data_IF_820714494633
#
_entry.id   IF_820714494633
#
_cell.length_a   1.000
_cell.length_b   1.000
_cell.length_c   1.000
_cell.angle_alpha   90.00
_cell.angle_beta   90.00
_cell.angle_gamma   90.00
#
_symmetry.space_group_name_H-M   'P 1'
#
loop_
_entity.id
_entity.type
_entity.pdbx_description
1 polymer ?
#
# COMPACT_ATOMS: atom_id res chain seq x y z
N UNK A 1 16.18 -37.20 17.05
CA UNK A 1 16.85 -36.03 16.69
C UNK A 1 16.09 -35.79 15.14
N UNK A 2 15.11 -34.51 15.55
CA UNK A 2 13.83 -33.97 14.32
C UNK A 2 14.75 -34.66 12.93
N UNK A 3 13.56 -35.06 11.68
CA UNK A 3 13.34 -35.34 10.37
C UNK A 3 11.89 -34.56 10.40
N UNK A 4 11.63 -33.52 11.25
CA UNK A 4 10.19 -33.01 10.78
C UNK A 4 10.43 -31.95 9.54
N UNK A 5 11.15 -32.41 8.36
CA UNK A 5 10.89 -31.66 6.95
C UNK A 5 9.74 -31.64 6.20
N UNK A 6 9.24 -30.05 6.38
CA UNK A 6 8.73 -29.77 4.93
C UNK A 6 7.12 -30.22 5.25
N UNK A 7 6.12 -29.47 6.09
CA UNK A 7 4.93 -29.33 5.78
C UNK A 7 4.77 -28.16 3.89
N UNK A 8 4.55 -29.06 3.40
CA UNK A 8 4.36 -28.29 1.99
C UNK A 8 3.41 -27.00 1.53
N UNK A 9 3.72 -26.26 0.95
CA UNK A 9 3.15 -25.00 1.09
C UNK A 9 1.52 -24.94 0.90
N UNK A 10 0.88 -25.90 0.75
CA UNK A 10 -0.65 -26.46 0.57
C UNK A 10 -0.76 -26.50 2.43
N UNK A 11 -0.37 -26.90 3.03
CA UNK A 11 -0.52 -27.07 4.57
C UNK A 11 -0.70 -25.93 5.44
N UNK A 12 0.03 -24.64 5.15
CA UNK A 12 0.78 -23.04 5.54
C UNK A 12 -0.39 -22.12 5.39
N UNK A 13 -1.41 -22.45 5.02
CA UNK A 13 -2.74 -21.50 5.41
C UNK A 13 -3.19 -20.62 4.01
N UNK A 14 -4.17 -21.31 2.97
CA UNK A 14 -4.84 -20.58 2.69
C UNK A 14 -5.88 -21.86 3.26
N UNK A 15 -6.59 -21.78 4.48
CA UNK A 15 -7.66 -22.39 5.16
C UNK A 15 -8.77 -22.27 4.36
N UNK A 16 -9.23 -23.19 3.25
CA UNK A 16 -10.40 -23.17 2.80
C UNK A 16 -11.44 -21.82 3.09
N UNK A 17 -11.41 -20.84 2.71
CA UNK A 17 -11.72 -19.52 3.20
C UNK A 17 -13.38 -19.49 2.26
N UNK A 18 -14.48 -20.08 3.13
CA UNK A 18 -15.41 -19.74 2.87
C UNK A 18 -15.67 -18.62 1.73
N UNK A 19 -15.88 -18.99 0.38
CA UNK A 19 -16.49 -18.37 -0.53
C UNK A 19 -17.64 -17.10 0.11
N UNK A 20 -18.07 -16.79 0.66
CA UNK A 20 -19.30 -15.79 1.21
C UNK A 20 -19.20 -14.88 -0.37
N UNK A 21 -20.99 -14.96 -0.41
CA UNK A 21 -21.37 -13.96 -1.21
C UNK A 21 -21.54 -12.42 -0.57
N UNK A 22 -21.39 -11.52 -1.23
CA UNK A 22 -21.93 -10.26 -0.80
C UNK A 22 -23.22 -9.94 0.48
N UNK A 23 -24.37 -11.34 0.11
CA UNK A 23 -25.18 -10.84 1.07
C UNK A 23 -25.03 -11.39 2.06
N UNK A 24 -24.69 -12.73 2.24
CA UNK A 24 -23.68 -13.12 3.82
C UNK A 24 -22.96 -12.40 4.05
N UNK A 25 -22.03 -11.33 3.45
CA UNK A 25 -21.34 -10.45 3.94
C UNK A 25 -22.24 -9.21 4.89
N UNK A 26 -23.33 -8.85 4.00
CA UNK A 26 -24.01 -7.93 4.84
C UNK A 26 -24.89 -8.43 6.29
N UNK A 27 -25.16 -9.96 5.79
CA UNK A 27 -25.87 -10.50 7.53
C UNK A 27 -25.07 -10.78 8.42
N UNK A 28 -23.74 -11.03 8.00
CA UNK A 28 -22.78 -10.83 9.09
C UNK A 28 -22.70 -9.37 9.45
N UNK A 29 -22.12 -8.59 8.68
CA UNK A 29 -22.45 -6.70 9.28
C UNK A 29 -23.45 -6.14 9.60
N UNK A 30 -25.22 -6.79 9.57
CA UNK A 30 -26.15 -6.33 9.77
C UNK A 30 -25.72 -5.29 11.36
N UNK A 31 -25.49 -5.71 12.14
CA UNK A 31 -25.34 -4.97 13.59
C UNK A 31 -24.42 -3.78 13.29
N UNK A 32 -23.50 -3.62 12.19
CA UNK A 32 -22.44 -2.46 12.19
C UNK A 32 -22.64 -1.25 11.26
N UNK A 33 -23.88 -1.89 10.18
CA UNK A 33 -24.37 -1.31 9.54
C UNK A 33 -25.59 -1.10 9.56
N UNK A 34 -26.21 -1.05 10.88
CA UNK A 34 -27.39 -0.88 10.71
C UNK A 34 -28.65 0.41 10.64
N UNK A 35 -27.58 1.69 10.72
CA UNK A 35 -27.90 2.55 9.86
C UNK A 35 -28.22 3.03 8.48
N UNK A 36 -27.61 2.03 8.42
CA UNK A 36 -27.59 1.98 6.38
C UNK A 36 -28.52 1.30 5.64
N UNK A 37 -29.82 1.54 5.05
CA UNK A 37 -30.51 0.60 3.85
C UNK A 37 -29.68 -0.09 3.43
N UNK A 38 -30.47 -1.58 3.17
CA UNK A 38 -29.99 -2.12 2.44
C UNK A 38 -28.96 -2.20 1.42
N UNK A 39 -29.46 -1.13 0.68
CA UNK A 39 -28.65 -0.96 -0.90
C UNK A 39 -27.56 -0.62 -0.44
N UNK A 40 -27.26 0.60 0.50
CA UNK A 40 -26.29 1.61 1.05
C UNK A 40 -25.66 0.04 1.67
N UNK A 41 -26.18 -0.86 2.33
CA UNK A 41 -24.70 -1.84 2.82
C UNK A 41 -24.31 -2.54 2.00
N UNK A 42 -25.07 -3.03 1.15
CA UNK A 42 -24.31 -3.52 -0.33
C UNK A 42 -23.39 -2.73 -0.73
N UNK A 43 -23.51 -1.51 -1.25
CA UNK A 43 -22.70 -0.95 -1.26
C UNK A 43 -21.43 -0.32 -0.71
N UNK A 44 -21.33 -0.15 0.67
CA UNK A 44 -20.34 0.10 1.35
C UNK A 44 -19.45 -1.31 1.44
N UNK A 45 -20.05 -2.62 0.96
CA UNK A 45 -19.11 -3.56 1.20
C UNK A 45 -18.42 -4.10 -0.65
N UNK A 46 -18.86 -3.42 -1.23
CA UNK A 46 -18.35 -3.14 -2.43
C UNK A 46 -17.74 -2.28 -2.56
N UNK A 47 -18.03 -1.22 -2.26
CA UNK A 47 -16.65 -0.42 -2.52
C UNK A 47 -15.91 -0.82 -1.16
N UNK A 48 -16.11 -1.38 -0.58
CA UNK A 48 -14.75 -2.21 0.37
C UNK A 48 -13.39 -3.09 0.00
N UNK A 49 -14.48 -3.52 -0.58
CA UNK A 49 -13.60 -4.94 -2.09
C UNK A 49 -13.29 -4.27 -3.17
N UNK A 50 -13.68 -3.23 -3.54
CA UNK A 50 -13.20 -2.76 -4.88
C UNK A 50 -11.82 -1.87 -4.29
N UNK A 51 -11.83 -1.77 -2.91
CA UNK A 51 -10.37 -0.59 -2.47
C UNK A 51 -9.19 -1.89 -2.32
N UNK A 52 -9.64 -3.06 -1.60
CA UNK A 52 -9.12 -3.75 -1.42
C UNK A 52 -8.41 -4.64 -2.64
N UNK A 53 -9.23 -4.81 -3.86
CA UNK A 53 -8.57 -5.15 -4.93
C UNK A 53 -8.03 -4.78 -5.64
N UNK A 54 -7.52 -2.54 -5.03
CA UNK A 54 -6.70 -2.29 -6.21
C UNK A 54 -5.89 -1.87 -4.97
N UNK A 55 -5.25 -2.78 -4.38
CA UNK A 55 -4.40 -3.15 -3.78
C UNK A 55 -4.17 -2.22 -2.37
N UNK A 56 -5.32 -1.91 -1.63
CA UNK A 56 -5.43 -1.02 -0.77
C UNK A 56 -5.20 -1.75 0.36
N UNK A 57 -4.71 -0.98 2.12
CA UNK A 57 -4.69 -1.40 3.22
C UNK A 57 -6.05 -1.97 3.83
N UNK A 58 -6.47 -2.92 4.66
CA UNK A 58 -7.59 -2.66 5.65
C UNK A 58 -8.32 -1.60 6.34
N UNK A 59 -6.73 -0.78 7.00
CA UNK A 59 -6.93 0.44 7.79
C UNK A 59 -7.15 1.35 6.51
N UNK A 60 -6.75 1.43 5.91
CA UNK A 60 -7.40 2.52 4.77
C UNK A 60 -8.71 2.57 4.40
N UNK A 61 -9.26 1.45 4.35
CA UNK A 61 -10.51 0.40 3.76
C UNK A 61 -11.65 1.09 4.93
N UNK A 62 -10.79 0.79 6.49
CA UNK A 62 -11.91 1.39 7.56
C UNK A 62 -11.99 2.52 7.80
N UNK A 63 -10.79 3.08 7.47
CA UNK A 63 -11.25 4.63 7.35
C UNK A 63 -12.27 5.54 6.38
N UNK A 64 -11.59 5.00 5.56
CA UNK A 64 -12.60 5.16 3.85
C UNK A 64 -14.49 4.78 4.72
N UNK A 65 -14.57 3.43 5.08
CA UNK A 65 -15.82 3.77 5.05
C UNK A 65 -16.30 4.33 6.37
N UNK A 66 -15.71 4.73 7.27
CA UNK A 66 -15.85 6.19 7.92
C UNK A 66 -16.26 7.39 7.67
N UNK A 67 -15.50 7.11 6.09
CA UNK A 67 -15.56 8.82 5.94
C UNK A 67 -17.06 8.42 4.94
N UNK A 68 -17.33 7.79 4.21
CA UNK A 68 -18.21 7.60 3.04
C UNK A 68 -19.33 7.12 3.49
N UNK A 69 -19.31 6.51 4.43
CA UNK A 69 -20.60 5.80 4.82
C UNK A 69 -20.75 6.22 6.65
N UNK A 70 -20.31 7.09 7.41
CA UNK A 70 -20.31 6.95 8.62
C UNK A 70 -20.07 5.46 9.44
N UNK A 71 -19.86 4.32 9.02
CA UNK A 71 -19.08 3.08 9.67
C UNK A 71 -18.14 3.53 10.35
N UNK A 72 -18.62 2.71 11.78
CA UNK A 72 -17.14 2.81 12.71
C UNK A 72 -17.05 1.09 12.98
N UNK A 73 -16.10 0.53 12.50
CA UNK A 73 -15.67 -0.71 12.11
C UNK A 73 -14.63 -1.58 12.39
N UNK A 74 -13.75 -2.18 13.80
CA UNK A 74 -12.85 -2.87 13.75
C UNK A 74 -12.14 -3.54 12.75
N UNK A 75 -10.62 -3.04 11.96
CA UNK A 75 -10.46 -3.64 11.25
C UNK A 75 -9.96 -5.06 11.45
N UNK A 76 -9.37 -5.73 12.84
CA UNK A 76 -9.63 -6.97 12.29
C UNK A 76 -10.79 -7.84 12.16
N UNK A 77 -12.09 -7.60 12.63
CA UNK A 77 -13.79 -7.78 12.12
C UNK A 77 -13.67 -7.48 10.58
N UNK A 78 -13.34 -6.66 10.09
CA UNK A 78 -13.38 -5.93 8.65
C UNK A 78 -12.72 -7.29 7.82
N UNK A 79 -11.44 -7.80 8.49
CA UNK A 79 -10.67 -8.53 7.88
C UNK A 79 -11.12 -9.80 7.57
N UNK A 80 -11.54 -10.04 8.60
CA UNK A 80 -12.06 -11.87 9.00
C UNK A 80 -13.12 -11.80 8.21
N UNK A 81 -14.06 -11.41 7.45
CA UNK A 81 -15.36 -11.03 7.10
C UNK A 81 -15.22 -10.63 5.29
N UNK A 82 -14.68 -9.71 5.51
CA UNK A 82 -14.16 -9.15 3.77
C UNK A 82 -13.15 -10.21 2.97
N UNK A 83 -12.10 -10.54 3.82
CA UNK A 83 -11.12 -11.28 3.17
C UNK A 83 -11.73 -12.80 2.83
N UNK A 84 -13.35 -13.19 3.19
CA UNK A 84 -13.61 -14.59 2.65
C UNK A 84 -14.75 -14.27 1.27
N UNK A 85 -14.20 -12.83 1.11
CA UNK A 85 -15.29 -12.46 -0.06
C UNK A 85 -15.13 -13.37 -1.52
N UNK A 86 -15.91 -14.20 -2.02
CA UNK A 86 -15.51 -14.50 -3.38
C UNK A 86 -15.44 -13.27 -4.51
N UNK A 87 -15.57 -11.81 -4.36
CA UNK A 87 -15.30 -11.21 -5.30
C UNK A 87 -14.56 -10.34 -4.83
N UNK A 88 -13.12 -10.78 -3.96
CA UNK A 88 -12.28 -10.39 -3.60
C UNK A 88 -10.72 -11.34 -4.33
N UNK A 89 -9.89 -10.58 -5.06
CA UNK A 89 -9.17 -10.85 -5.62
C UNK A 89 -7.90 -12.05 -4.80
N UNK A 90 -6.94 -13.11 -5.34
CA UNK A 90 -5.90 -13.22 -4.57
C UNK A 90 -4.89 -12.27 -4.04
N UNK A 91 -4.31 -12.42 -3.17
CA UNK A 91 -3.45 -11.56 -2.54
C UNK A 91 -2.41 -10.90 -3.16
N UNK A 92 -1.37 -12.23 -4.23
CA UNK A 92 -0.85 -11.39 -5.33
C UNK A 92 -1.09 -10.74 -6.87
N UNK A 93 -2.09 -10.72 -6.78
CA UNK A 93 -2.84 -10.05 -8.03
C UNK A 93 -3.12 -8.15 -7.52
N UNK A 94 -3.79 -8.58 -6.03
CA UNK A 94 -4.00 -6.92 -5.51
C UNK A 94 -2.83 -6.31 -4.75
N UNK A 95 -1.82 -7.30 -4.77
CA UNK A 95 -0.40 -6.40 -4.95
C UNK A 95 0.38 -6.04 -6.21
N UNK A 96 -0.02 -6.65 -7.22
CA UNK A 96 0.56 -5.86 -8.61
C UNK A 96 -0.71 -5.01 -8.87
N UNK A 97 -1.88 -5.11 -8.39
CA UNK A 97 -2.45 -3.71 -8.64
C UNK A 97 -2.24 -2.33 -7.95
N UNK A 98 -1.35 -3.12 -6.52
CA UNK A 98 -1.34 -1.63 -5.83
C UNK A 98 0.15 -1.04 -6.87
N UNK A 99 1.06 -1.68 -6.96
CA UNK A 99 1.91 -1.15 -8.05
C UNK A 99 1.26 -0.50 -9.19
N UNK A 100 0.47 -0.96 -10.10
CA UNK A 100 -0.01 -0.77 -11.29
C UNK A 100 -0.57 0.49 -10.79
N UNK A 101 -1.51 0.67 -9.60
CA UNK A 101 -2.19 2.17 -9.52
C UNK A 101 -1.14 3.31 -8.66
N UNK A 102 0.02 3.09 -8.51
CA UNK A 102 0.68 3.42 -7.54
C UNK A 102 1.57 4.25 -8.83
N UNK A 103 1.43 3.76 -9.83
CA UNK A 103 2.37 4.29 -10.64
C UNK A 103 1.26 5.04 -12.15
N UNK A 104 0.19 4.81 -11.75
CA UNK A 104 -0.55 5.54 -13.08
C UNK A 104 -1.97 6.19 -12.34
N UNK A 105 -2.66 6.10 -11.49
CA UNK A 105 -3.32 6.79 -10.80
C UNK A 105 -3.32 7.72 -9.44
N UNK A 106 -2.15 7.22 -8.94
CA UNK A 106 -1.27 8.42 -7.69
C UNK A 106 -0.29 8.97 -8.41
N UNK A 107 -0.10 9.08 -9.24
CA UNK A 107 1.04 10.50 -10.12
C UNK A 107 0.27 11.60 -9.84
N UNK A 108 0.20 12.74 -9.21
CA UNK A 108 -0.25 13.69 -9.40
C UNK A 108 0.38 14.35 -11.25
N UNK A 109 -1.01 15.09 -11.49
CA UNK A 109 -0.96 15.89 -12.62
C UNK A 109 0.46 16.55 -13.34
N UNK A 110 0.86 17.02 -11.84
CA UNK A 110 1.94 18.37 -11.98
C UNK A 110 3.21 17.33 -11.60
N UNK A 111 3.27 15.91 -11.01
CA UNK A 111 4.56 14.95 -11.02
C UNK A 111 5.29 15.57 -10.03
N UNK A 112 5.03 16.44 -8.71
CA UNK A 112 6.19 17.29 -8.07
C UNK A 112 5.62 16.85 -6.74
N UNK A 113 4.75 16.51 -6.18
CA UNK A 113 3.86 16.31 -4.62
C UNK A 113 3.62 14.61 -4.46
N UNK A 114 4.04 14.05 -4.42
CA UNK A 114 3.28 12.15 -4.10
C UNK A 114 3.61 12.26 -2.51
N UNK A 115 2.65 12.11 -1.90
CA UNK A 115 2.30 12.07 -0.69
C UNK A 115 2.79 10.92 -0.06
N UNK A 116 3.78 10.02 0.18
CA UNK A 116 3.70 9.50 0.55
C UNK A 116 3.60 8.67 1.66
N UNK A 117 3.10 9.42 2.97
CA UNK A 117 2.56 8.96 3.59
C UNK A 117 1.29 8.75 3.72
N UNK A 118 0.33 8.67 3.05
CA UNK A 118 -0.84 8.96 2.60
C UNK A 118 -0.38 7.12 1.62
N UNK A 119 0.16 7.33 0.77
CA UNK A 119 0.57 6.21 -0.06
C UNK A 119 0.86 4.96 0.90
N UNK A 120 1.84 5.10 2.29
CA UNK A 120 2.00 4.17 2.92
C UNK A 120 0.81 3.63 3.53
N UNK A 121 -0.02 4.79 4.09
CA UNK A 121 -1.34 4.61 4.75
C UNK A 121 -2.05 3.58 3.69
N UNK A 122 -2.23 3.96 2.09
CA UNK A 122 -3.25 3.22 1.61
C UNK A 122 -2.64 1.74 0.99
N UNK A 123 -1.03 1.63 0.66
CA UNK A 123 -0.77 0.52 0.18
C UNK A 123 0.00 -0.44 1.16
N UNK A 124 0.56 -0.03 2.44
CA UNK A 124 1.24 -0.37 3.36
C UNK A 124 3.03 -1.02 3.20
N UNK A 125 2.93 -0.08 1.79
CA UNK A 125 4.75 -0.60 1.10
C UNK A 125 5.62 0.28 1.98
N UNK A 126 6.98 0.11 2.03
CA UNK A 126 7.77 0.48 2.62
C UNK A 126 8.58 1.95 1.41
N UNK A 127 8.55 2.64 2.15
CA UNK A 127 9.37 4.03 1.07
C UNK A 127 10.44 3.82 0.58
N UNK A 128 11.27 2.90 0.69
CA UNK A 128 11.88 2.33 -0.14
C UNK A 128 11.69 1.52 -1.17
N UNK A 129 10.63 0.74 -1.11
CA UNK A 129 9.60 0.36 -2.08
C UNK A 129 9.06 0.83 -3.19
N UNK A 130 8.35 2.28 -2.80
CA UNK A 130 7.86 3.26 -4.00
C UNK A 130 8.79 4.08 -3.93
N UNK A 131 10.04 4.36 -3.59
CA UNK A 131 11.20 5.20 -4.38
C UNK A 131 11.37 4.46 -6.04
N UNK A 132 12.14 3.03 -5.42
CA UNK A 132 12.46 2.00 -6.54
C UNK A 132 11.65 1.33 -7.25
N UNK A 133 10.08 1.78 -7.06
CA UNK A 133 9.25 1.27 -7.63
C UNK A 133 9.53 2.72 -8.98
N UNK A 134 8.98 3.82 -8.61
CA UNK A 134 8.91 4.68 -9.59
C UNK A 134 10.58 5.01 -10.35
N UNK A 135 11.87 4.94 -9.50
CA UNK A 135 13.13 5.26 -10.11
C UNK A 135 13.14 4.38 -11.37
N UNK A 136 12.73 2.95 -11.31
CA UNK A 136 12.71 1.71 -12.68
C UNK A 136 12.03 2.23 -13.51
N UNK A 137 10.19 2.76 -12.85
CA UNK A 137 9.30 2.88 -14.28
C UNK A 137 9.47 4.12 -14.49
N UNK A 138 9.60 5.20 -13.87
CA UNK A 138 9.19 6.63 -14.48
C UNK A 138 10.65 7.02 -14.54
N UNK A 139 11.34 7.10 -15.52
CA UNK A 139 12.65 8.04 -16.07
C UNK A 139 12.90 8.97 -15.34
N UNK A 140 11.93 10.16 -16.11
CA UNK A 140 11.77 11.32 -14.88
C UNK A 140 12.27 11.62 -13.62
N UNK A 141 11.66 10.26 -13.22
CA UNK A 141 11.89 10.69 -11.30
C UNK A 141 13.27 10.19 -10.73
N UNK A 142 14.45 9.23 -11.08
CA UNK A 142 15.14 8.78 -11.55
C UNK A 142 16.18 9.86 -11.40
N UNK A 143 16.37 10.70 -10.14
CA UNK A 143 17.38 11.72 -9.90
C UNK A 143 16.36 13.22 -9.74
N UNK A 144 15.11 12.81 -9.48
CA UNK A 144 14.76 13.95 -9.72
C UNK A 144 14.11 14.67 -7.76
N UNK A 145 14.43 16.17 -7.75
CA UNK A 145 14.44 16.60 -6.57
C UNK A 145 13.08 16.32 -5.17
N UNK A 146 12.32 15.21 -6.22
CA UNK A 146 10.83 15.18 -5.51
C UNK A 146 11.45 13.41 -4.97
N UNK A 147 12.11 12.61 -5.66
CA UNK A 147 13.11 11.29 -5.05
C UNK A 147 13.88 12.06 -3.60
N UNK A 148 14.43 13.25 -3.80
CA UNK A 148 15.20 13.55 -2.89
C UNK A 148 14.25 13.94 -1.71
N UNK A 149 13.15 14.66 -1.59
CA UNK A 149 11.86 14.78 -0.74
C UNK A 149 10.96 13.94 -0.36
N UNK A 150 11.06 13.06 -1.09
CA UNK A 150 10.34 11.20 -0.52
C UNK A 150 11.24 11.01 0.24
N UNK A 151 12.54 10.51 -0.05
CA UNK A 151 13.83 10.77 0.83
C UNK A 151 14.13 11.15 2.33
N UNK A 152 13.59 12.41 2.42
CA UNK A 152 13.73 13.37 2.97
C UNK A 152 12.64 13.31 4.08
N UNK A 153 11.67 13.13 3.74
CA UNK A 153 10.61 13.07 4.00
C UNK A 153 10.42 11.59 5.31
N UNK A 154 11.25 10.32 4.49
CA UNK A 154 11.36 8.89 4.85
C UNK A 154 12.20 9.20 5.89
N UNK A 155 13.42 9.97 6.03
CA UNK A 155 14.02 10.08 6.84
C UNK A 155 13.54 10.89 8.02
N UNK A 156 12.96 11.82 7.67
CA UNK A 156 12.62 12.85 8.87
C UNK A 156 11.43 12.22 9.92
N UNK A 157 10.55 10.63 9.03
CA UNK A 157 9.70 9.92 10.10
C UNK A 157 10.64 9.18 10.91
N UNK A 158 11.78 9.33 10.23
CA UNK A 158 12.38 7.57 11.31
C UNK A 158 13.79 8.52 12.21
N UNK A 159 13.88 9.35 11.80
CA UNK A 159 14.84 10.14 12.54
C UNK A 159 14.34 11.05 13.82
N UNK A 160 14.46 11.14 15.03
CA UNK A 160 13.77 12.22 15.98
C UNK A 160 15.16 13.09 16.08
N UNK A 161 16.28 13.28 14.98
CA UNK A 161 17.49 14.43 15.50
C UNK A 161 17.74 14.73 14.12
N UNK A 162 17.37 16.02 13.64
CA UNK A 162 17.79 16.73 12.76
C UNK A 162 19.47 17.09 11.89
N UNK A 163 19.94 16.77 12.90
CA UNK A 163 21.53 16.89 12.69
C UNK A 163 22.16 15.55 11.64
N UNK A 164 21.44 14.01 12.40
CA UNK A 164 21.70 12.69 11.69
C UNK A 164 21.01 13.04 9.83
N UNK A 165 19.88 13.91 9.96
CA UNK A 165 19.06 13.94 8.47
C UNK A 165 20.08 14.97 7.62
N UNK A 166 20.69 15.94 8.46
CA UNK A 166 21.63 17.06 7.62
C UNK A 166 22.79 16.24 6.85
N UNK A 167 23.64 15.02 7.64
CA UNK A 167 24.62 14.27 7.90
C UNK A 167 24.67 13.42 6.70
N UNK A 168 23.34 12.56 6.61
CA UNK A 168 23.15 11.57 5.56
C UNK A 168 22.85 12.15 4.27
N UNK A 169 22.40 13.64 4.07
CA UNK A 169 21.95 14.20 2.80
C UNK A 169 23.23 14.53 2.33
N UNK A 170 24.31 15.49 3.01
CA UNK A 170 25.60 15.84 2.83
C UNK A 170 26.72 14.31 1.93
N UNK A 171 26.19 13.24 2.83
CA UNK A 171 27.03 12.16 2.04
C UNK A 171 25.81 11.72 0.69
N UNK A 172 25.01 11.84 1.15
CA UNK A 172 24.14 11.00 -0.16
C UNK A 172 24.27 11.74 -1.52
N UNK A 173 24.22 13.37 -1.66
CA UNK A 173 24.78 14.32 -2.03
C UNK A 173 26.46 14.04 -2.96
N UNK A 174 27.41 13.72 -2.07
CA UNK A 174 28.61 13.30 -2.56
C UNK A 174 28.72 12.00 -2.92
N UNK A 175 28.25 11.04 -2.98
CA UNK A 175 28.09 9.63 -3.40
C UNK A 175 27.41 9.99 -4.97
N UNK A 176 26.18 10.72 -5.04
CA UNK A 176 26.06 11.06 -6.46
C UNK A 176 27.05 12.16 -7.13
N UNK A 177 27.44 12.78 -6.70
CA UNK A 177 28.56 14.05 -7.79
C UNK A 177 29.76 12.79 -8.11
N UNK A 178 30.05 12.10 -7.28
CA UNK A 178 31.08 11.08 -7.55
C UNK A 178 30.61 9.93 -8.72
N UNK A 179 29.46 9.27 -8.21
CA UNK A 179 28.94 8.48 -9.39
C UNK A 179 28.39 8.98 -10.79
N UNK A 180 28.79 10.38 -11.14
CA UNK A 180 27.92 10.95 -12.13
C UNK A 180 29.33 11.88 -13.13
N UNK A 181 30.06 11.56 -12.13
CA UNK A 181 31.85 11.96 -12.48
C UNK A 181 32.56 10.94 -12.83
N UNK A 182 31.94 10.21 -12.77
CA UNK A 182 32.91 8.31 -12.96
C UNK A 182 31.35 7.97 -14.51
N UNK A 183 30.42 8.17 -14.22
CA UNK A 183 30.21 7.79 -15.62
C UNK A 183 30.65 9.11 -16.81
N UNK A 184 30.71 10.62 -16.57
CA UNK A 184 31.58 11.50 -17.49
C UNK A 184 32.52 11.40 -17.93
N UNK A 185 33.32 10.17 -17.01
CA UNK A 185 34.88 9.57 -17.65
C UNK A 185 34.43 8.49 -18.68
N UNK A 186 33.76 7.49 -18.68
CA UNK A 186 33.50 6.66 -19.27
C UNK A 186 32.69 6.90 -20.44
N UNK A 187 31.92 7.79 -20.40
CA UNK A 187 31.57 8.48 -21.96
C UNK A 187 33.05 8.85 -23.07
N UNK A 188 34.05 9.68 -23.00
CA UNK A 188 34.78 10.08 -23.20
C UNK A 188 35.85 8.57 -23.99
#
# INVERSE_FOLDING_TARGET
MNKEKEKTAEELAYYVKSDLDIQEIVKKFQHDLQELDYGNRVAAIRKAIEHLNQGCTVNYVVDGLREWYGITIDTDELKKILLQSKDLLPEDERYKNADKNILTVEIPDDKQRIDLAYLQHKYKLGYRYIDDLFRQNIFPYSGSDLCEALYFQAVCSLCKDRKEIDEYFANLKREREAAQKKEEQTTE
#
